data_IF_141462334263
#
_entry.id   IF_141462334263
#
_cell.length_a   1.000
_cell.length_b   1.000
_cell.length_c   1.000
_cell.angle_alpha   90.00
_cell.angle_beta   90.00
_cell.angle_gamma   90.00
#
_symmetry.space_group_name_H-M   'P 1'
#
loop_
_entity.id
_entity.type
_entity.pdbx_description
1 polymer ?
#
# COMPACT_ATOMS: atom_id res chain seq x y z
N UNK A 1 1.52 -6.70 -3.94
CA UNK A 1 1.45 -8.04 -4.41
C UNK A 1 0.51 -8.52 -5.77
N UNK A 2 -0.79 -7.75 -5.87
CA UNK A 2 -1.64 -7.57 -6.67
C UNK A 2 -2.13 -6.80 -7.18
N UNK A 3 -1.30 -5.85 -7.24
CA UNK A 3 -1.93 -4.21 -7.42
C UNK A 3 -1.48 -4.22 -9.12
N UNK A 4 -2.58 -4.02 -9.62
CA UNK A 4 -2.40 -3.69 -10.76
C UNK A 4 -2.97 -2.74 -11.78
N UNK A 5 -3.06 -2.21 -13.10
CA UNK A 5 -4.14 -1.28 -13.93
C UNK A 5 -5.17 -2.49 -14.53
N UNK A 6 -6.29 -2.70 -14.08
CA UNK A 6 -7.03 -2.85 -14.45
C UNK A 6 -7.84 -2.59 -15.57
N UNK A 7 -8.52 -2.37 -16.44
CA UNK A 7 -9.52 -1.41 -17.33
C UNK A 7 -9.13 -0.08 -17.25
N UNK A 8 -8.02 0.31 -16.98
CA UNK A 8 -7.81 2.04 -16.96
C UNK A 8 -7.28 2.07 -15.09
N UNK A 9 -7.93 1.50 -14.42
CA UNK A 9 -7.99 1.55 -13.07
C UNK A 9 -7.31 1.01 -12.16
N UNK A 10 -6.17 1.99 -11.26
CA UNK A 10 -5.41 1.09 -10.28
C UNK A 10 -6.19 0.17 -9.47
N UNK A 11 -6.10 -0.64 -9.45
CA UNK A 11 -6.85 -1.90 -8.57
C UNK A 11 -6.57 -3.13 -7.65
N UNK A 12 -7.10 -3.55 -6.82
CA UNK A 12 -6.21 -5.12 -5.98
C UNK A 12 -7.05 -6.49 -7.46
N UNK A 13 -6.04 -6.98 -7.97
CA UNK A 13 -6.83 -8.03 -8.95
C UNK A 13 -7.48 -9.00 -8.14
N UNK A 14 -7.32 -9.52 -6.70
CA UNK A 14 -8.02 -10.49 -6.10
C UNK A 14 -9.49 -9.86 -5.42
N UNK A 15 -9.65 -9.08 -5.23
CA UNK A 15 -10.60 -8.35 -4.98
C UNK A 15 -11.82 -7.20 -6.59
N UNK A 16 -11.08 -7.16 -7.63
CA UNK A 16 -11.72 -7.40 -8.59
C UNK A 16 -12.70 -7.78 -9.33
N UNK A 17 -13.22 -8.16 -10.01
CA UNK A 17 -14.84 -8.68 -9.75
C UNK A 17 -14.14 -8.74 -11.24
N UNK A 18 -14.46 -9.98 -12.28
CA UNK A 18 -14.11 -10.17 -13.90
C UNK A 18 -16.07 -9.56 -14.22
N UNK A 19 -15.56 -8.90 -15.00
CA UNK A 19 -16.97 -8.53 -16.02
C UNK A 19 -17.22 -9.52 -16.88
N UNK A 20 -18.71 -10.07 -16.36
CA UNK A 20 -19.12 -11.47 -17.12
C UNK A 20 -20.09 -10.92 -18.52
N UNK A 21 -19.97 -9.62 -18.94
CA UNK A 21 -20.23 -9.45 -20.12
C UNK A 21 -18.99 -10.04 -20.79
N UNK A 22 -18.89 -11.26 -22.02
CA UNK A 22 -18.17 -11.96 -22.89
C UNK A 22 -18.12 -10.43 -23.98
N UNK A 23 -18.56 -10.14 -24.29
CA UNK A 23 -18.54 -8.94 -25.43
C UNK A 23 -17.50 -8.11 -25.17
N UNK A 24 -17.43 -7.99 -23.87
CA UNK A 24 -16.20 -7.06 -23.26
C UNK A 24 -15.05 -7.30 -22.95
N UNK A 25 -14.10 -6.49 -23.38
CA UNK A 25 -12.60 -7.29 -23.61
C UNK A 25 -11.59 -6.73 -22.33
N UNK A 26 -11.40 -7.43 -20.87
CA UNK A 26 -10.54 -6.63 -19.88
C UNK A 26 -9.19 -6.62 -20.72
N UNK A 27 -8.74 -5.03 -19.89
CA UNK A 27 -7.20 -4.79 -20.37
C UNK A 27 -6.25 -4.69 -19.13
N UNK A 28 -5.45 -5.46 -19.02
CA UNK A 28 -4.53 -5.67 -17.82
C UNK A 28 -3.40 -5.44 -18.05
N UNK A 29 -3.12 -4.31 -17.44
CA UNK A 29 -1.20 -3.95 -17.26
C UNK A 29 -0.40 -3.84 -16.12
N UNK A 30 0.97 -3.74 -15.79
CA UNK A 30 1.05 -3.44 -14.59
C UNK A 30 0.91 -1.79 -13.79
N UNK A 31 1.79 -1.95 -12.66
CA UNK A 31 0.94 -0.27 -12.36
C UNK A 31 1.81 0.67 -13.03
N UNK A 32 1.22 1.69 -13.48
CA UNK A 32 2.23 2.69 -14.57
C UNK A 32 2.96 3.71 -14.25
N UNK A 33 3.85 3.82 -14.47
CA UNK A 33 5.34 4.66 -14.48
C UNK A 33 6.41 3.92 -13.45
N UNK A 34 5.79 2.92 -13.12
CA UNK A 34 6.95 1.82 -13.15
C UNK A 34 7.54 1.29 -13.93
N UNK A 35 9.32 0.85 -13.52
CA UNK A 35 9.92 -0.15 -14.33
C UNK A 35 9.48 -1.63 -14.23
N UNK A 36 9.05 -2.29 -15.19
CA UNK A 36 8.52 -3.67 -15.38
C UNK A 36 9.48 -4.64 -15.59
N UNK A 37 9.55 -5.67 -14.01
CA UNK A 37 10.76 -6.78 -14.33
C UNK A 37 10.27 -7.48 -15.49
N UNK A 38 9.43 -8.14 -15.25
CA UNK A 38 8.74 -9.23 -16.14
C UNK A 38 6.72 -8.78 -16.22
N UNK A 39 6.51 -9.03 -17.24
CA UNK A 39 4.41 -9.13 -17.18
C UNK A 39 4.31 -8.75 -16.41
N UNK A 40 3.54 -8.67 -15.91
CA UNK A 40 2.65 -7.78 -14.64
C UNK A 40 3.27 -7.20 -13.76
N UNK A 41 4.83 -7.23 -13.29
CA UNK A 41 5.77 -7.29 -12.13
C UNK A 41 6.50 -6.25 -12.10
N UNK A 42 5.82 -4.91 -11.44
CA UNK A 42 6.70 -3.81 -11.65
C UNK A 42 7.57 -4.13 -10.46
N UNK A 43 9.23 -3.00 -10.63
CA UNK A 43 9.86 -2.95 -9.71
C UNK A 43 9.54 -2.30 -8.15
N UNK A 44 9.41 -2.56 -7.26
CA UNK A 44 8.98 -1.53 -6.07
C UNK A 44 9.81 -1.04 -5.57
N UNK A 45 11.52 -1.65 -6.01
CA UNK A 45 12.54 -0.67 -4.87
C UNK A 45 12.82 0.45 -4.68
N UNK A 46 12.64 1.59 -5.42
CA UNK A 46 12.65 2.64 -5.15
C UNK A 46 10.88 3.55 -4.80
N UNK A 47 9.88 2.79 -4.57
CA UNK A 47 8.72 2.82 -3.42
C UNK A 47 9.09 2.44 -2.17
N UNK A 48 9.68 1.28 -1.98
CA UNK A 48 10.34 0.99 -0.53
C UNK A 48 11.27 1.75 0.04
N UNK A 49 12.24 1.90 -0.80
CA UNK A 49 13.25 3.44 -0.29
C UNK A 49 12.53 4.53 0.08
N UNK A 50 11.77 4.99 -0.93
CA UNK A 50 11.45 6.16 0.06
C UNK A 50 10.50 6.19 1.12
N UNK A 51 9.47 5.09 1.50
CA UNK A 51 8.54 4.60 2.95
C UNK A 51 9.64 4.22 3.58
N UNK A 52 10.81 4.07 3.85
CA UNK A 52 12.31 3.73 4.47
C UNK A 52 12.52 4.84 4.79
N UNK A 53 12.43 6.33 4.03
CA UNK A 53 12.88 7.37 4.14
C UNK A 53 11.99 8.33 5.52
N UNK A 54 11.09 7.86 5.35
CA UNK A 54 10.03 8.47 6.77
C UNK A 54 10.05 7.72 8.25
N UNK A 55 11.15 6.63 8.44
CA UNK A 55 11.56 5.78 9.04
C UNK A 55 10.23 5.96 9.93
N UNK A 56 9.46 4.44 9.40
CA UNK A 56 7.77 4.70 10.07
C UNK A 56 7.99 3.70 11.01
N UNK A 57 8.39 3.89 12.31
CA UNK A 57 8.90 3.15 13.68
C UNK A 57 8.59 3.96 14.94
N UNK A 58 8.06 3.66 15.58
CA UNK A 58 7.80 5.16 16.92
C UNK A 58 8.95 5.23 17.10
N UNK A 59 9.00 6.65 17.21
CA UNK A 59 10.71 7.26 17.91
C UNK A 59 10.17 7.62 18.70
N UNK A 60 11.38 7.59 20.47
CA UNK A 60 11.32 8.26 21.34
C UNK A 60 11.95 8.29 22.21
N UNK A 61 12.27 9.29 22.94
CA UNK A 61 13.75 9.85 23.32
C UNK A 61 14.18 8.89 24.53
N UNK A 62 13.10 8.06 25.13
CA UNK A 62 13.29 7.30 26.76
C UNK A 62 13.56 5.37 25.99
N UNK A 63 14.33 5.29 25.39
CA UNK A 63 14.52 3.70 25.09
C UNK A 63 14.27 2.32 26.29
N UNK A 64 14.55 2.78 27.77
CA UNK A 64 14.68 1.98 28.68
C UNK A 64 13.46 1.02 29.49
N UNK A 65 12.46 2.12 28.86
CA UNK A 65 10.96 1.37 29.64
C UNK A 65 10.54 0.68 28.17
N UNK A 66 11.15 0.12 27.13
CA UNK A 66 10.40 -0.99 26.04
C UNK A 66 9.86 -2.19 26.97
N UNK A 67 9.01 -2.58 26.68
CA UNK A 67 8.48 -4.10 27.28
C UNK A 67 8.44 -3.76 28.53
N UNK A 68 8.51 -3.09 29.62
CA UNK A 68 8.10 -3.24 31.30
C UNK A 68 6.52 -2.54 31.31
N UNK A 69 6.04 -1.77 30.33
CA UNK A 69 4.53 -1.57 30.56
C UNK A 69 4.28 -0.81 29.19
N UNK A 70 2.69 -1.04 29.18
CA UNK A 70 2.05 -0.39 28.12
C UNK A 70 2.41 0.94 28.05
N UNK A 71 2.51 1.86 26.52
CA UNK A 71 1.95 3.34 26.57
C UNK A 71 0.88 3.71 26.53
N UNK A 72 0.54 5.09 27.54
CA UNK A 72 -0.82 5.80 27.83
C UNK A 72 -0.99 6.58 26.47
N UNK A 73 -2.08 6.12 25.93
CA UNK A 73 -2.59 7.21 24.95
C UNK A 73 -4.06 6.82 24.89
N UNK A 74 -4.76 8.37 24.52
CA UNK A 74 -6.20 8.59 24.72
C UNK A 74 -7.38 7.57 23.91
N UNK A 75 -8.28 7.61 24.16
CA UNK A 75 -9.36 6.71 22.96
C UNK A 75 -9.46 7.73 21.81
N UNK A 76 -9.30 9.07 22.18
CA UNK A 76 -9.36 10.03 20.99
C UNK A 76 -8.19 10.09 20.53
N UNK A 77 -6.90 10.44 20.78
CA UNK A 77 -5.59 9.94 20.24
C UNK A 77 -5.52 8.93 19.08
N UNK A 78 -5.72 7.80 20.00
CA UNK A 78 -5.56 6.82 19.15
C UNK A 78 -6.97 6.86 17.94
N UNK A 79 -7.83 7.32 18.63
CA UNK A 79 -8.72 7.39 16.78
C UNK A 79 -8.47 8.24 15.51
N UNK A 80 -7.48 8.99 16.02
CA UNK A 80 -6.47 9.68 14.77
C UNK A 80 -5.78 9.19 14.11
N UNK A 81 -5.35 8.15 14.40
CA UNK A 81 -5.23 7.21 13.40
C UNK A 81 -5.93 6.22 12.56
N UNK A 82 -7.24 6.31 12.51
CA UNK A 82 -8.42 5.43 11.54
C UNK A 82 -8.26 5.94 10.24
N UNK A 83 -7.82 5.11 9.36
CA UNK A 83 -7.62 5.70 8.15
C UNK A 83 -6.57 5.35 7.99
N UNK A 84 -5.53 5.97 8.47
CA UNK A 84 -4.15 5.79 8.25
C UNK A 84 -3.51 4.44 7.81
N UNK A 85 -3.62 3.46 9.41
CA UNK A 85 -2.97 2.73 9.25
C UNK A 85 -3.37 1.22 8.49
N UNK A 86 -3.89 1.22 7.93
CA UNK A 86 -5.66 0.40 7.22
C UNK A 86 -4.45 0.35 6.26
N UNK A 87 -3.65 1.65 5.65
CA UNK A 87 -2.83 1.34 4.43
C UNK A 87 -1.88 0.23 4.25
N UNK A 88 -2.79 -0.61 2.99
CA UNK A 88 -1.57 -2.05 2.91
C UNK A 88 -0.61 -1.44 1.87
N UNK A 89 0.35 -0.83 1.98
CA UNK A 89 1.46 -0.27 0.79
C UNK A 89 1.25 -1.30 -0.68
N UNK A 90 0.47 -0.96 -0.90
CA UNK A 90 0.16 -1.30 -2.35
C UNK A 90 0.46 -0.42 -3.36
N UNK A 91 0.73 0.62 -3.58
CA UNK A 91 1.32 1.52 -4.24
C UNK A 91 0.29 2.27 -5.85
N UNK A 92 -0.94 1.67 -5.77
CA UNK A 92 -1.94 2.19 -6.16
C UNK A 92 -2.08 3.24 -6.39
N UNK A 93 -2.28 4.07 -5.04
CA UNK A 93 -2.50 6.00 -4.89
C UNK A 93 -0.94 6.73 -5.91
N UNK A 94 -0.24 6.07 -5.42
CA UNK A 94 0.99 6.96 -6.15
C UNK A 94 1.27 6.25 -7.76
N UNK A 95 0.64 5.79 -8.41
CA UNK A 95 0.79 5.31 -9.56
C UNK A 95 -0.69 6.00 -10.71
N UNK A 96 -1.31 6.37 -10.07
CA UNK A 96 -2.53 7.09 -10.67
C UNK A 96 -2.42 8.59 -11.95
#
# INVERSE_FOLDING_TARGET
>A
SCAMNIDGVNTLACLCRINTDSSKVSKIYPLPHMYVVKDLVPDMTNFYEQYKQIEPYLKRKDERRIGKKQLIQSIDERAKMDGLYECILCACCSTS
#
